data_IF_619660605043
#
_entry.id   IF_619660605043
#
_cell.length_a   1.000
_cell.length_b   1.000
_cell.length_c   1.000
_cell.angle_alpha   90.00
_cell.angle_beta   90.00
_cell.angle_gamma   90.00
#
_symmetry.space_group_name_H-M   'P 1'
#
loop_
_entity.id
_entity.type
_entity.pdbx_description
1 polymer ?
#
# COMPACT_ATOMS: atom_id res chain seq x y z
N UNK A 1 -12.72 -38.39 -7.60
CA UNK A 1 -12.61 -38.99 -9.40
C UNK A 1 -12.76 -40.26 -8.77
N UNK A 2 -13.75 -41.35 -8.46
CA UNK A 2 -13.37 -42.80 -8.51
C UNK A 2 -12.99 -42.65 -9.79
N UNK A 3 -12.71 -43.32 -10.54
CA UNK A 3 -12.01 -44.04 -11.95
C UNK A 3 -13.17 -45.12 -12.36
N UNK A 4 -14.12 -45.27 -13.17
CA UNK A 4 -14.94 -46.34 -13.17
C UNK A 4 -13.99 -48.03 -13.88
N UNK A 5 -12.94 -48.07 -13.94
CA UNK A 5 -12.05 -48.79 -14.83
C UNK A 5 -11.19 -48.92 -13.79
N UNK A 6 -10.86 -48.82 -12.66
CA UNK A 6 -10.21 -49.28 -11.75
C UNK A 6 -10.43 -50.57 -11.23
N UNK A 7 -10.02 -51.56 -11.25
CA UNK A 7 -9.99 -52.88 -11.73
C UNK A 7 -9.28 -53.04 -10.17
N UNK A 8 -9.73 -52.86 -8.82
CA UNK A 8 -8.63 -53.65 -7.48
C UNK A 8 -8.54 -54.99 -7.67
N UNK A 9 -8.11 -55.50 -9.17
CA UNK A 9 -7.36 -56.91 -8.98
C UNK A 9 -6.36 -57.48 -8.40
N UNK A 10 -5.66 -56.07 -8.18
CA UNK A 10 -3.98 -56.67 -7.45
C UNK A 10 -4.21 -56.29 -6.31
N UNK A 11 -4.49 -55.73 -5.47
CA UNK A 11 -3.82 -55.68 -4.32
C UNK A 11 -5.58 -55.84 -3.27
N UNK A 12 -4.70 -57.21 -2.75
CA UNK A 12 -5.61 -57.89 -1.69
C UNK A 12 -5.78 -57.41 0.03
N UNK A 13 -4.92 -56.39 0.32
CA UNK A 13 -5.08 -55.45 1.38
C UNK A 13 -4.68 -54.16 1.08
N UNK A 14 -4.82 -52.67 2.02
CA UNK A 14 -4.52 -51.71 2.26
C UNK A 14 -2.55 -52.14 2.31
N UNK A 15 -2.35 -52.79 3.09
CA UNK A 15 -1.13 -52.62 3.02
C UNK A 15 0.37 -53.02 1.91
N UNK A 16 -0.54 -53.90 0.80
CA UNK A 16 0.40 -54.46 0.18
C UNK A 16 0.77 -53.32 -1.13
N UNK A 17 -0.40 -52.14 -1.13
CA UNK A 17 -0.01 -50.92 -1.96
C UNK A 17 1.48 -50.49 -2.03
N UNK A 18 2.29 -50.51 -0.80
CA UNK A 18 3.33 -50.19 -0.87
C UNK A 18 4.63 -51.04 -1.25
N UNK A 19 4.20 -52.17 -1.34
CA UNK A 19 4.94 -53.04 -2.18
C UNK A 19 4.53 -53.09 -3.48
N UNK A 20 4.10 -52.99 -3.90
CA UNK A 20 3.19 -53.10 -5.49
C UNK A 20 3.20 -51.89 -6.12
N UNK A 21 2.94 -50.35 -5.56
CA UNK A 21 2.90 -49.13 -6.29
C UNK A 21 3.96 -48.48 -5.83
N UNK A 22 4.84 -48.56 -7.10
CA UNK A 22 5.93 -47.65 -7.45
C UNK A 22 5.58 -45.84 -7.46
N UNK A 23 5.59 -45.50 -6.43
CA UNK A 23 5.51 -43.72 -6.42
C UNK A 23 6.92 -43.18 -6.80
N UNK A 24 6.92 -43.10 -7.57
CA UNK A 24 8.05 -41.71 -8.21
C UNK A 24 8.04 -40.98 -8.04
N UNK A 25 9.15 -40.14 -7.09
CA UNK A 25 8.97 -38.38 -7.19
C UNK A 25 9.31 -38.00 -8.24
N UNK A 26 8.46 -37.30 -8.78
CA UNK A 26 8.33 -36.40 -10.21
C UNK A 26 9.56 -35.37 -9.71
N UNK A 27 10.43 -36.00 -10.30
CA UNK A 27 11.73 -34.38 -10.38
C UNK A 27 11.16 -33.82 -11.50
N UNK A 28 10.69 -32.76 -10.12
CA UNK A 28 9.93 -31.21 -10.53
C UNK A 28 11.54 -30.83 -10.90
N UNK A 29 11.84 -30.66 -11.96
CA UNK A 29 13.19 -30.25 -12.73
C UNK A 29 12.63 -28.46 -12.28
N UNK A 30 12.89 -28.05 -11.24
CA UNK A 30 13.02 -26.81 -10.80
C UNK A 30 14.22 -26.43 -11.39
N UNK A 31 13.90 -25.69 -13.21
CA UNK A 31 14.52 -24.26 -14.00
C UNK A 31 14.49 -23.66 -12.27
N UNK A 32 15.69 -22.80 -12.10
CA UNK A 32 16.24 -22.40 -10.84
C UNK A 32 15.11 -21.20 -11.20
N UNK A 33 13.86 -21.11 -10.88
CA UNK A 33 13.10 -19.86 -10.53
C UNK A 33 13.42 -19.61 -9.25
N UNK A 34 13.36 -18.04 -9.81
CA UNK A 34 13.43 -17.20 -8.43
C UNK A 34 11.88 -15.82 -8.51
N UNK A 35 12.03 -16.03 -7.36
CA UNK A 35 10.69 -14.74 -7.43
C UNK A 35 11.39 -13.49 -7.69
N UNK A 36 11.12 -12.20 -8.64
CA UNK A 36 11.37 -11.16 -8.99
C UNK A 36 12.01 -10.45 -8.22
N UNK A 37 13.28 -10.12 -8.49
CA UNK A 37 14.27 -9.15 -7.37
C UNK A 37 13.79 -8.09 -7.16
N UNK A 38 12.77 -7.36 -7.18
CA UNK A 38 12.05 -6.42 -7.25
C UNK A 38 11.19 -6.89 -5.79
N UNK A 39 10.41 -7.94 -6.07
CA UNK A 39 9.52 -9.00 -4.71
C UNK A 39 10.36 -9.09 -3.66
N UNK A 40 11.90 -9.52 -3.98
CA UNK A 40 12.78 -9.93 -2.77
C UNK A 40 13.88 -9.07 -2.46
N UNK A 41 13.66 -8.05 -3.06
CA UNK A 41 14.21 -6.40 -3.02
C UNK A 41 14.67 -6.31 -1.02
N UNK A 42 12.98 -6.62 -0.70
CA UNK A 42 13.00 -6.69 1.03
C UNK A 42 12.69 -8.37 1.43
N UNK A 43 13.27 -8.93 1.98
CA UNK A 43 13.01 -10.12 2.12
C UNK A 43 11.47 -11.07 3.48
N UNK A 44 11.34 -9.36 3.69
CA UNK A 44 10.13 -9.41 4.75
C UNK A 44 9.13 -8.39 4.59
N UNK A 45 7.94 -9.07 4.68
CA UNK A 45 6.54 -8.38 4.29
C UNK A 45 5.94 -8.81 5.59
N UNK A 46 4.75 -7.50 5.39
CA UNK A 46 3.33 -7.78 6.23
C UNK A 46 2.36 -7.23 5.46
N UNK A 47 1.37 -7.96 5.85
CA UNK A 47 -0.12 -7.42 5.46
C UNK A 47 -0.17 -6.43 6.04
N UNK A 48 -1.18 -5.39 5.36
CA UNK A 48 -1.34 -3.83 5.68
C UNK A 48 -2.16 -4.24 7.35
N UNK A 49 -3.01 -5.27 7.47
CA UNK A 49 -3.74 -5.63 8.64
C UNK A 49 -2.98 -6.00 9.95
N UNK A 50 -1.11 -6.09 10.05
CA UNK A 50 0.05 -7.48 10.49
C UNK A 50 -0.65 -8.42 10.33
N UNK A 51 -2.03 -8.86 9.63
CA UNK A 51 -2.50 -10.37 10.46
C UNK A 51 -1.25 -11.24 9.61
N UNK A 52 -0.77 -11.47 8.76
CA UNK A 52 0.00 -12.43 8.11
C UNK A 52 1.27 -11.66 7.95
N UNK A 53 2.35 -12.32 8.09
CA UNK A 53 3.96 -11.92 7.42
C UNK A 53 4.50 -13.13 6.07
N UNK A 54 5.32 -12.42 5.64
CA UNK A 54 5.48 -13.29 4.05
C UNK A 54 6.94 -13.12 4.06
N UNK A 55 8.21 -14.08 4.10
CA UNK A 55 9.33 -14.25 4.14
C UNK A 55 9.62 -14.91 3.25
N UNK A 56 11.09 -14.35 2.28
CA UNK A 56 11.04 -14.84 1.00
C UNK A 56 12.41 -15.12 1.50
N UNK A 57 13.02 -16.51 1.18
CA UNK A 57 14.57 -16.95 1.42
C UNK A 57 14.91 -18.50 0.29
N UNK A 58 16.08 -18.91 0.61
CA UNK A 58 16.01 -20.03 0.08
C UNK A 58 16.64 -19.32 -1.58
N UNK A 59 18.20 -18.51 -1.88
CA UNK A 59 18.08 -18.22 -2.99
C UNK A 59 17.11 -17.61 -3.41
N UNK A 60 16.11 -16.98 -2.84
CA UNK A 60 14.53 -16.32 -3.47
C UNK A 60 14.46 -17.63 -4.13
N UNK A 61 13.93 -18.34 -3.72
CA UNK A 61 12.70 -19.23 -4.68
C UNK A 61 11.67 -19.67 -3.46
N UNK A 62 11.82 -19.68 -2.18
CA UNK A 62 10.87 -19.74 -1.28
C UNK A 62 10.43 -18.81 -0.53
N UNK A 63 8.81 -18.79 -0.61
CA UNK A 63 8.02 -17.57 0.53
C UNK A 63 7.49 -18.56 1.55
N UNK A 64 7.53 -18.15 2.72
CA UNK A 64 6.55 -18.57 3.62
C UNK A 64 6.00 -17.62 4.18
N UNK A 65 4.61 -18.04 4.74
CA UNK A 65 3.36 -17.02 4.62
C UNK A 65 3.15 -17.32 6.32
N UNK A 66 3.26 -16.59 7.00
CA UNK A 66 3.00 -17.21 8.65
C UNK A 66 1.94 -15.67 9.41
N UNK A 67 1.12 -16.99 10.16
CA UNK A 67 -0.39 -15.67 10.44
C UNK A 67 0.45 -15.14 11.98
N UNK A 68 -0.19 -13.55 12.05
CA UNK A 68 0.27 -12.95 13.41
C UNK A 68 0.22 -13.96 14.49
N UNK A 69 0.93 -14.10 15.48
CA UNK A 69 1.10 -15.36 16.18
C UNK A 69 0.64 -16.72 16.27
N UNK A 70 0.71 -16.96 14.84
CA UNK A 70 0.70 -18.87 14.44
C UNK A 70 1.41 -19.41 13.83
N UNK A 71 0.90 -20.83 14.01
CA UNK A 71 1.77 -21.71 12.51
C UNK A 71 2.55 -21.07 11.59
N UNK A 72 3.14 -21.65 10.38
CA UNK A 72 3.34 -21.58 9.37
C UNK A 72 2.09 -22.11 8.49
N UNK A 73 1.44 -21.16 8.36
CA UNK A 73 -0.29 -21.47 7.33
C UNK A 73 0.15 -22.05 5.85
N UNK A 74 1.26 -21.43 5.16
CA UNK A 74 1.44 -22.04 4.00
C UNK A 74 3.07 -21.66 3.71
N UNK A 75 4.02 -23.12 3.11
CA UNK A 75 5.02 -22.38 2.40
C UNK A 75 4.88 -22.36 0.54
N UNK A 76 5.78 -21.84 0.04
CA UNK A 76 5.59 -21.72 -1.31
C UNK A 76 6.82 -21.65 -1.58
N UNK A 77 6.91 -22.55 -2.74
CA UNK A 77 8.37 -22.95 -3.72
C UNK A 77 8.14 -22.30 -5.35
N UNK A 78 8.63 -21.43 -6.18
CA UNK A 78 8.80 -21.14 -6.87
C UNK A 78 8.74 -22.03 -8.10
N UNK A 79 7.86 -22.45 -9.05
CA UNK A 79 8.40 -23.44 -10.03
C UNK A 79 8.71 -23.11 -11.87
N UNK A 80 8.02 -21.88 -12.24
CA UNK A 80 8.22 -21.00 -13.14
C UNK A 80 7.34 -19.63 -13.53
N UNK A 81 8.07 -18.99 -13.59
CA UNK A 81 7.21 -17.28 -14.41
C UNK A 81 6.74 -17.73 -15.25
N UNK A 82 5.68 -17.25 -15.74
CA UNK A 82 4.56 -17.48 -16.71
C UNK A 82 4.21 -15.98 -17.75
N UNK A 83 4.16 -15.50 -16.88
CA UNK A 83 4.77 -13.28 -17.47
C UNK A 83 5.50 -12.59 -16.57
N UNK A 84 6.51 -12.07 -17.47
CA UNK A 84 7.46 -10.52 -16.29
C UNK A 84 6.95 -9.48 -17.42
N UNK A 85 5.98 -8.71 -16.67
CA UNK A 85 5.90 -7.56 -17.43
C UNK A 85 5.15 -6.51 -16.59
N UNK A 86 4.44 -5.85 -16.52
CA UNK A 86 4.48 -4.87 -15.68
C UNK A 86 3.73 -5.39 -13.66
N UNK A 87 3.04 -6.52 -14.24
CA UNK A 87 2.73 -7.66 -13.83
C UNK A 87 3.53 -9.00 -13.39
N UNK A 88 3.97 -9.62 -12.34
CA UNK A 88 4.30 -10.68 -12.32
C UNK A 88 3.37 -12.11 -12.20
N UNK A 89 3.28 -12.49 -12.97
CA UNK A 89 2.24 -14.16 -12.81
C UNK A 89 3.78 -15.39 -12.89
N UNK A 90 3.28 -16.10 -11.83
CA UNK A 90 4.11 -17.57 -11.77
C UNK A 90 3.16 -18.69 -11.28
N UNK A 91 3.77 -19.75 -11.53
CA UNK A 91 3.08 -20.83 -11.14
C UNK A 91 4.31 -21.39 -9.66
N UNK A 92 3.45 -21.39 -8.38
CA UNK A 92 4.23 -21.94 -7.24
C UNK A 92 3.94 -23.14 -6.79
N UNK A 93 4.36 -23.96 -6.38
CA UNK A 93 4.52 -25.24 -5.42
C UNK A 93 3.73 -25.17 -3.86
N UNK A 94 2.86 -25.10 -3.76
CA UNK A 94 2.40 -24.55 -2.29
C UNK A 94 2.08 -26.05 -1.52
N UNK A 95 2.25 -25.42 0.10
CA UNK A 95 2.16 -26.64 0.97
C UNK A 95 1.38 -25.58 1.78
N UNK A 96 0.34 -26.27 2.23
CA UNK A 96 -0.66 -25.83 3.52
C UNK A 96 -0.98 -26.88 4.37
N UNK A 97 -0.64 -27.34 5.60
CA UNK A 97 -0.88 -27.97 6.66
C UNK A 97 -0.58 -29.77 5.97
N UNK A 98 -1.74 -30.32 5.61
CA UNK A 98 -1.63 -31.35 4.77
C UNK A 98 -1.83 -31.13 3.52
N UNK A 99 -2.08 -30.23 2.66
CA UNK A 99 -2.61 -30.16 1.16
C UNK A 99 -1.34 -29.30 0.71
N UNK A 100 -1.35 -29.92 -0.81
CA UNK A 100 0.26 -29.48 -1.01
C UNK A 100 -0.62 -29.41 -2.96
N UNK A 101 -0.22 -29.01 -3.97
CA UNK A 101 -0.24 -28.62 -5.06
C UNK A 101 0.30 -27.09 -5.72
N UNK A 102 -0.09 -27.09 -6.47
CA UNK A 102 0.25 -25.74 -7.92
C UNK A 102 -0.93 -24.68 -7.35
N UNK A 103 -0.59 -23.51 -7.79
CA UNK A 103 -1.03 -22.35 -7.40
C UNK A 103 -0.39 -21.10 -8.24
N UNK A 104 -1.60 -20.19 -9.00
CA UNK A 104 -1.22 -19.58 -9.79
C UNK A 104 -1.11 -17.88 -8.66
N UNK A 105 0.47 -17.57 -8.63
CA UNK A 105 0.44 -16.01 -8.10
C UNK A 105 0.53 -14.93 -9.56
N UNK A 106 -0.01 -13.76 -8.94
CA UNK A 106 0.36 -12.93 -9.36
C UNK A 106 0.63 -11.21 -8.22
N UNK A 107 1.81 -10.88 -8.92
CA UNK A 107 2.73 -9.94 -8.10
C UNK A 107 2.33 -8.84 -8.54
N UNK A 108 1.66 -7.01 -8.11
CA UNK A 108 2.01 -6.12 -8.92
C UNK A 108 2.94 -5.27 -7.67
N UNK A 109 3.69 -4.60 -8.61
CA UNK A 109 4.63 -3.52 -7.92
C UNK A 109 3.80 -2.48 -8.16
N UNK A 110 3.65 -1.70 -6.79
CA UNK A 110 2.78 -0.59 -6.90
C UNK A 110 4.09 0.77 -6.34
N UNK A 111 4.77 0.39 -4.87
CA UNK A 111 5.73 0.98 -5.16
C UNK A 111 7.17 0.10 -4.51
N UNK A 112 8.16 1.11 -4.05
CA UNK A 112 9.89 0.18 -3.95
C UNK A 112 9.43 0.00 -2.46
N UNK A 113 8.63 -0.25 -1.46
CA UNK A 113 7.87 -0.44 0.03
C UNK A 113 6.38 -1.47 0.08
N UNK A 114 6.09 -1.31 -1.41
CA UNK A 114 4.24 -1.43 -1.19
C UNK A 114 4.39 -2.15 -2.66
N UNK A 115 3.69 -3.61 -2.02
CA UNK A 115 3.21 -4.83 -3.55
C UNK A 115 1.85 -4.97 -2.71
N UNK A 116 1.26 -5.96 -4.39
CA UNK A 116 -0.48 -6.35 -3.95
C UNK A 116 0.17 -7.55 -4.46
N UNK A 117 -0.42 -8.72 -4.01
CA UNK A 117 -0.30 -10.37 -4.42
C UNK A 117 -2.14 -10.65 -4.17
N UNK A 118 -1.96 -11.49 -5.57
CA UNK A 118 -3.27 -12.15 -5.74
C UNK A 118 -3.19 -13.97 -5.98
N UNK A 119 -3.64 -14.87 -5.75
CA UNK A 119 -3.58 -16.23 -5.84
C UNK A 119 -4.50 -16.87 -6.18
N UNK A 120 -4.54 -18.14 -6.97
CA UNK A 120 -5.93 -18.86 -7.51
C UNK A 120 -6.68 -19.48 -5.65
N UNK A 121 -7.63 -18.80 -5.53
CA UNK A 121 -8.59 -19.72 -4.23
C UNK A 121 -8.27 -21.29 -4.04
N UNK A 122 -8.16 -22.10 -5.44
CA UNK A 122 -7.67 -23.27 -5.41
C UNK A 122 -6.41 -23.90 -6.01
N UNK A 123 -5.88 -24.84 -5.23
CA UNK A 123 -4.84 -25.83 -5.49
C UNK A 123 -4.75 -27.00 -6.33
N UNK A 124 -4.09 -26.48 -7.66
CA UNK A 124 -4.27 -27.99 -8.64
C UNK A 124 -2.92 -28.39 -8.75
N UNK A 125 -3.13 -29.92 -9.32
CA UNK A 125 -2.43 -31.17 -9.47
C UNK A 125 -1.19 -30.97 -10.29
N UNK A 126 -1.68 -30.29 -11.39
CA UNK A 126 -0.55 -29.99 -12.56
C UNK A 126 -0.05 -28.68 -12.52
N UNK A 127 1.18 -28.71 -12.75
CA UNK A 127 1.62 -27.24 -12.88
C UNK A 127 1.07 -26.52 -14.02
N UNK A 128 0.89 -26.87 -15.03
CA UNK A 128 0.55 -26.44 -16.79
C UNK A 128 -1.01 -25.86 -16.27
N UNK A 129 -1.95 -26.19 -15.51
CA UNK A 129 -3.10 -25.84 -15.27
C UNK A 129 -3.30 -24.65 -14.12
N UNK A 130 -2.27 -24.73 -13.56
CA UNK A 130 -2.21 -23.36 -12.39
C UNK A 130 -2.56 -21.85 -12.65
N UNK A 131 -1.79 -21.76 -14.13
CA UNK A 131 -2.11 -20.49 -14.03
C UNK A 131 -2.66 -19.79 -15.56
N UNK A 132 -3.93 -20.78 -15.47
CA UNK A 132 -4.72 -20.84 -16.59
C UNK A 132 -6.27 -20.16 -16.49
N UNK A 133 -7.36 -19.84 -17.90
CA UNK A 133 -8.15 -19.38 -17.03
C UNK A 133 -8.78 -21.03 -16.76
N UNK A 134 -9.72 -20.72 -15.56
CA UNK A 134 -10.11 -19.64 -14.39
C UNK A 134 -9.00 -19.41 -14.01
N UNK A 135 -8.49 -19.98 -13.57
CA UNK A 135 -7.16 -19.55 -12.45
C UNK A 135 -6.12 -18.04 -12.59
N UNK A 136 -6.88 -17.64 -13.94
CA UNK A 136 -6.21 -16.29 -13.98
C UNK A 136 -7.25 -15.23 -14.25
N UNK A 137 -8.80 -15.30 -13.90
CA UNK A 137 -9.64 -14.32 -13.94
C UNK A 137 -9.14 -13.63 -12.96
N UNK A 138 -9.56 -12.72 -12.99
CA UNK A 138 -9.05 -11.35 -11.27
C UNK A 138 -10.51 -11.66 -10.73
N UNK A 139 -11.43 -12.01 -11.08
CA UNK A 139 -12.85 -11.94 -10.12
C UNK A 139 -12.99 -13.00 -9.66
N UNK A 140 -12.38 -14.46 -9.84
CA UNK A 140 -12.63 -15.60 -9.16
C UNK A 140 -11.09 -15.97 -8.72
N UNK A 141 -9.92 -15.29 -8.39
CA UNK A 141 -8.94 -15.00 -7.65
C UNK A 141 -9.25 -14.66 -6.35
N UNK A 142 -8.24 -14.33 -5.60
CA UNK A 142 -8.13 -13.87 -4.02
C UNK A 142 -8.44 -12.46 -4.54
N UNK A 143 -9.19 -12.12 -3.21
CA UNK A 143 -8.80 -10.24 -3.01
C UNK A 143 -7.55 -9.85 -3.07
N UNK A 144 -7.08 -9.20 -3.43
CA UNK A 144 -5.57 -8.31 -3.48
C UNK A 144 -5.46 -7.98 -1.77
N UNK A 145 -3.96 -8.46 -1.74
CA UNK A 145 -3.44 -8.66 0.05
C UNK A 145 -2.97 -7.49 -0.33
N UNK A 146 -2.47 -6.03 0.37
CA UNK A 146 -1.43 -5.35 0.03
C UNK A 146 -0.09 -5.79 1.37
N UNK A 147 0.80 -5.87 0.72
CA UNK A 147 1.94 -6.29 1.57
C UNK A 147 3.21 -4.60 1.65
N UNK A 148 3.08 -4.60 3.00
CA UNK A 148 4.22 -3.44 3.09
C UNK A 148 5.76 -4.27 3.59
N UNK A 149 6.69 -3.67 3.23
CA UNK A 149 7.65 -3.50 4.08
C UNK A 149 7.66 -3.55 5.60
N UNK A 150 8.90 -3.85 6.61
CA UNK A 150 8.69 -3.47 7.97
C UNK A 150 8.93 -2.04 8.55
N UNK A 151 10.31 -1.62 7.70
CA UNK A 151 10.01 -0.11 7.46
C UNK A 151 9.91 0.35 6.43
N UNK A 152 9.02 1.92 6.39
CA UNK A 152 8.43 2.34 5.30
C UNK A 152 8.83 3.55 5.60
N UNK A 153 9.26 4.02 4.39
CA UNK A 153 10.29 5.58 4.22
C UNK A 153 9.17 6.44 4.72
N UNK A 154 8.83 7.59 4.77
CA UNK A 154 7.99 8.97 4.88
C UNK A 154 8.19 9.72 3.34
N UNK A 155 7.23 9.46 2.56
CA UNK A 155 6.97 10.10 1.24
C UNK A 155 6.18 11.41 1.28
N UNK A 156 6.61 12.18 0.45
CA UNK A 156 5.83 13.60 0.03
C UNK A 156 3.96 12.61 -0.43
N UNK A 157 2.49 12.91 0.69
CA UNK A 157 1.77 12.76 -0.14
C UNK A 157 1.14 13.07 -1.29
N UNK A 158 0.44 12.60 -2.28
CA UNK A 158 0.09 12.92 -3.66
C UNK A 158 -1.19 13.58 -3.20
N UNK A 159 -1.19 14.39 -4.72
CA UNK A 159 -2.75 15.40 -4.67
C UNK A 159 -2.69 16.55 -3.92
N UNK A 160 -1.53 17.34 -3.75
CA UNK A 160 -1.19 17.79 -2.62
C UNK A 160 -2.09 19.76 -2.88
N UNK A 161 -2.84 19.91 -1.54
CA UNK A 161 -4.32 20.90 -1.75
C UNK A 161 -4.89 21.18 -0.50
N UNK A 162 -5.59 22.10 -0.89
CA UNK A 162 -6.96 22.30 0.95
C UNK A 162 -7.98 21.91 0.67
N UNK A 163 -8.60 21.07 1.30
CA UNK A 163 -9.93 20.36 0.52
C UNK A 163 -11.08 20.74 1.92
N UNK A 164 -12.10 20.88 1.39
CA UNK A 164 -13.45 20.79 2.65
C UNK A 164 -13.63 19.35 2.15
N UNK A 165 -14.06 18.58 3.47
CA UNK A 165 -14.71 17.96 3.84
C UNK A 165 -15.92 18.07 4.12
N UNK A 166 -17.01 17.75 2.93
CA UNK A 166 -18.71 17.67 2.78
C UNK A 166 -18.93 15.94 4.18
N UNK A 167 -19.24 16.57 5.06
CA UNK A 167 -19.77 15.22 6.17
C UNK A 167 -20.72 14.47 5.44
N UNK A 168 -20.62 13.86 4.47
CA UNK A 168 -21.35 12.29 4.02
C UNK A 168 -20.81 11.43 5.34
N UNK A 169 -22.02 10.48 5.22
CA UNK A 169 -21.66 9.79 6.92
C UNK A 169 -20.41 8.88 7.36
N UNK A 170 -19.18 9.53 6.56
CA UNK A 170 -17.89 8.79 7.28
C UNK A 170 -17.45 9.19 8.51
N UNK A 171 -18.21 8.19 9.18
CA UNK A 171 -17.86 8.24 10.66
C UNK A 171 -16.48 7.52 11.19
N UNK A 172 -15.52 7.38 10.10
CA UNK A 172 -14.32 6.88 10.43
C UNK A 172 -13.23 8.09 10.39
N UNK A 173 -13.35 8.67 9.37
CA UNK A 173 -12.27 10.15 9.20
C UNK A 173 -12.16 11.14 9.80
N UNK A 174 -13.42 11.37 10.63
CA UNK A 174 -13.34 12.97 11.28
C UNK A 174 -13.11 12.89 13.31
N UNK A 175 -12.16 13.43 13.40
CA UNK A 175 -12.16 13.93 14.95
C UNK A 175 -13.36 13.91 15.53
N UNK A 176 -13.45 13.27 16.69
CA UNK A 176 -15.25 13.58 17.33
C UNK A 176 -14.88 15.10 18.24
N UNK A 177 -15.02 15.83 17.18
CA UNK A 177 -15.26 17.18 18.02
C UNK A 177 -15.86 17.08 19.63
N UNK A 178 -15.07 17.64 20.51
CA UNK A 178 -16.31 17.93 21.70
C UNK A 178 -16.42 18.76 21.60
N UNK A 179 -16.81 19.86 21.21
CA UNK A 179 -17.76 20.93 21.21
C UNK A 179 -19.08 20.77 20.35
N UNK A 180 -20.41 20.58 20.86
CA UNK A 180 -21.33 20.26 20.53
C UNK A 180 -21.97 21.31 19.38
N UNK A 181 -21.70 22.76 19.67
CA UNK A 181 -21.64 23.75 18.53
C UNK A 181 -20.46 23.92 17.17
N UNK A 182 -19.53 22.67 17.31
CA UNK A 182 -18.67 23.00 16.07
C UNK A 182 -19.59 22.38 15.11
N UNK A 183 -20.22 23.13 14.31
CA UNK A 183 -21.01 22.78 12.95
C UNK A 183 -20.10 22.96 12.04
N UNK A 184 -18.79 23.58 11.26
CA UNK A 184 -18.38 23.89 10.34
C UNK A 184 -17.81 22.58 9.81
N UNK A 185 -17.08 22.40 8.41
CA UNK A 185 -17.03 21.47 7.81
C UNK A 185 -15.90 21.10 7.96
N UNK A 186 -14.98 19.91 8.14
CA UNK A 186 -13.92 19.24 8.54
C UNK A 186 -12.89 19.64 7.37
N UNK A 187 -11.71 20.68 7.70
CA UNK A 187 -10.98 20.74 6.30
C UNK A 187 -9.83 19.54 6.56
N UNK A 188 -9.57 19.10 5.32
CA UNK A 188 -8.88 18.01 4.75
C UNK A 188 -7.63 19.02 4.07
N UNK A 189 -5.88 19.31 4.83
CA UNK A 189 -4.70 19.74 3.93
C UNK A 189 -4.10 18.53 3.56
N UNK A 190 -3.79 18.50 2.32
CA UNK A 190 -2.74 17.21 1.60
C UNK A 190 -1.38 17.64 1.48
N UNK A 191 -0.26 17.61 1.75
CA UNK A 191 0.98 18.02 1.42
C UNK A 191 1.11 19.27 1.45
N UNK A 192 0.80 20.46 2.64
CA UNK A 192 1.15 21.78 2.68
C UNK A 192 2.17 21.95 3.36
N UNK A 193 3.01 23.41 3.30
CA UNK A 193 4.54 23.13 3.57
C UNK A 193 5.01 23.40 5.17
N UNK A 194 3.88 23.29 6.06
CA UNK A 194 4.10 22.67 7.27
C UNK A 194 4.22 21.17 7.49
N UNK A 195 3.65 20.06 6.71
CA UNK A 195 4.00 18.89 6.52
C UNK A 195 3.65 18.13 5.14
N UNK A 196 4.48 18.66 4.37
CA UNK A 196 4.87 17.85 3.05
C UNK A 196 4.34 16.55 3.07
N UNK A 197 4.69 15.72 3.92
CA UNK A 197 4.64 14.59 4.30
C UNK A 197 3.29 13.92 4.96
N UNK A 198 2.62 14.86 4.93
CA UNK A 198 1.00 14.16 5.63
C UNK A 198 -0.19 14.92 5.21
N UNK A 199 -1.39 13.75 5.50
CA UNK A 199 -2.43 14.58 5.19
C UNK A 199 -3.15 14.54 6.89
N UNK A 200 -3.33 15.97 6.93
CA UNK A 200 -4.07 16.58 8.42
C UNK A 200 -5.60 16.79 7.75
N UNK A 201 -6.70 15.97 8.64
CA UNK A 201 -7.69 16.22 8.73
C UNK A 201 -7.89 17.16 9.96
N UNK A 202 -8.84 18.39 9.77
CA UNK A 202 -8.67 19.52 11.10
C UNK A 202 -10.33 19.76 11.43
N UNK A 203 -10.65 19.79 12.31
CA UNK A 203 -12.31 20.47 12.37
C UNK A 203 -12.02 21.81 13.63
N UNK A 204 -13.28 22.36 13.89
CA UNK A 204 -13.40 23.99 14.23
C UNK A 204 -12.52 24.12 15.34
N UNK A 205 -12.61 22.89 16.54
CA UNK A 205 -11.80 23.09 17.45
C UNK A 205 -10.37 22.59 17.06
N UNK A 206 -9.36 23.71 17.19
CA UNK A 206 -7.97 23.57 16.77
C UNK A 206 -7.38 22.37 17.68
N UNK A 207 -7.85 21.87 18.53
CA UNK A 207 -7.44 19.98 19.42
C UNK A 207 -7.79 18.76 19.44
N UNK A 208 -9.05 19.14 18.18
CA UNK A 208 -9.38 17.70 17.53
C UNK A 208 -8.43 17.68 15.62
N UNK A 209 -7.19 17.06 15.94
CA UNK A 209 -6.91 17.01 14.27
C UNK A 209 -6.41 15.65 14.46
N UNK A 210 -6.34 14.64 13.18
CA UNK A 210 -6.13 13.96 13.05
C UNK A 210 -5.07 13.89 12.02
N UNK A 211 -3.49 13.41 12.03
CA UNK A 211 -2.17 13.61 10.96
C UNK A 211 -2.08 12.27 10.84
N UNK A 212 -2.06 11.93 9.64
CA UNK A 212 -0.96 10.60 8.76
C UNK A 212 0.06 11.13 8.29
N UNK A 213 0.94 10.62 8.14
CA UNK A 213 2.02 10.48 7.26
C UNK A 213 2.24 9.42 6.80
N UNK A 214 2.39 10.37 4.96
CA UNK A 214 2.64 9.22 3.95
C UNK A 214 3.97 8.69 3.52
N UNK A 215 3.60 7.00 3.31
CA UNK A 215 4.84 6.20 2.97
C UNK A 215 5.06 5.64 1.54
N UNK A 216 3.93 5.28 1.19
CA UNK A 216 4.24 4.67 -0.58
C UNK A 216 2.74 5.40 -1.24
N UNK A 217 2.44 5.42 -2.63
CA UNK A 217 1.86 6.10 -3.31
C UNK A 217 1.51 4.89 -4.80
N UNK A 218 0.60 5.04 -5.44
CA UNK A 218 0.54 4.37 -6.49
C UNK A 218 -0.98 5.01 -7.24
N UNK A 219 -1.05 5.01 -8.76
CA UNK A 219 -2.17 5.25 -9.07
C UNK A 219 -3.07 4.34 -9.95
N UNK A 220 -3.77 4.61 -10.19
CA UNK A 220 -4.74 3.38 -11.11
C UNK A 220 -5.88 3.98 -11.76
N UNK A 221 -5.64 4.66 -13.10
CA UNK A 221 -6.60 6.09 -13.72
C UNK A 221 -6.66 6.88 -12.85
N UNK A 222 -8.08 7.11 -12.55
CA UNK A 222 -8.42 8.37 -11.55
C UNK A 222 -8.30 7.72 -10.09
N UNK A 223 -7.71 6.74 -9.48
CA UNK A 223 -8.10 6.49 -8.30
C UNK A 223 -6.21 6.04 -7.91
N UNK A 224 -5.99 7.46 -6.54
CA UNK A 224 -4.74 7.44 -6.32
C UNK A 224 -4.91 6.54 -5.08
N UNK A 225 -3.52 5.50 -4.27
CA UNK A 225 -3.21 4.91 -3.52
C UNK A 225 -2.38 5.77 -2.48
N UNK A 226 -2.46 5.55 -0.89
CA UNK A 226 -1.34 6.21 -0.18
C UNK A 226 -1.31 5.08 1.23
N UNK A 227 -0.56 4.48 1.70
CA UNK A 227 -0.07 3.65 2.29
C UNK A 227 0.38 4.94 3.25
N UNK A 228 -0.52 5.01 4.41
CA UNK A 228 -0.49 6.50 5.83
C UNK A 228 -0.26 5.42 6.94
N UNK A 229 0.84 6.11 7.98
CA UNK A 229 0.63 6.21 9.50
C UNK A 229 -0.03 7.04 10.52
N UNK A 230 -1.19 7.00 10.75
CA UNK A 230 -1.50 7.85 12.39
C UNK A 230 -0.36 8.17 12.86
N UNK A 231 0.13 9.69 13.16
CA UNK A 231 1.02 10.41 13.72
C UNK A 231 0.67 10.17 15.40
N UNK A 232 -0.37 10.29 15.78
CA UNK A 232 -1.01 9.95 16.90
C UNK A 232 -2.41 8.59 17.24
N UNK A 233 -2.17 7.58 17.73
CA UNK A 233 -3.16 6.30 17.82
C UNK A 233 -3.43 5.89 18.96
N UNK A 234 -4.74 5.39 19.28
CA UNK A 234 -5.13 4.80 20.40
C UNK A 234 -4.30 3.44 20.15
N UNK A 235 -4.11 2.38 21.23
CA UNK A 235 -3.58 1.42 20.96
C UNK A 235 -4.63 -0.13 20.38
N UNK A 236 -5.87 0.60 20.23
CA UNK A 236 -6.75 -0.54 19.64
C UNK A 236 -6.79 0.19 18.19
N UNK A 237 -6.60 1.49 17.73
CA UNK A 237 -6.07 1.65 16.03
C UNK A 237 -5.44 0.69 15.42
N UNK A 238 -5.00 0.72 14.12
CA UNK A 238 -4.62 -0.02 12.92
C UNK A 238 -3.46 0.76 12.75
N UNK A 239 -1.98 -0.08 12.81
CA UNK A 239 -0.69 0.79 12.73
C UNK A 239 -0.52 1.86 11.77
N UNK A 240 -1.02 1.25 10.37
CA UNK A 240 -1.12 1.76 9.16
C UNK A 240 -2.76 2.02 8.11
N UNK A 241 -2.73 2.74 7.30
CA UNK A 241 -3.93 2.41 6.81
C UNK A 241 -3.48 2.99 5.33
N UNK A 242 -4.74 2.52 4.48
CA UNK A 242 -4.62 2.79 2.97
C UNK A 242 -5.69 3.71 2.72
N UNK A 243 -5.74 5.09 2.10
CA UNK A 243 -6.12 5.73 1.96
C UNK A 243 -6.28 5.63 0.27
N UNK A 244 -7.93 5.15 -0.10
CA UNK A 244 -8.15 5.44 -1.78
C UNK A 244 -8.76 6.30 -1.92
N UNK A 245 -8.34 7.26 -2.57
CA UNK A 245 -8.21 8.64 -3.38
C UNK A 245 -9.33 8.95 -4.72
N UNK A 246 -10.90 8.91 -5.13
CA UNK A 246 -11.22 8.12 -6.14
C UNK A 246 -11.32 9.98 -6.74
N UNK A 247 -10.71 10.41 -8.14
CA UNK A 247 -11.56 11.82 -8.56
C UNK A 247 -12.53 11.32 -9.40
N UNK A 248 -13.31 12.43 -9.13
CA UNK A 248 -14.51 12.78 -9.93
C UNK A 248 -14.87 13.87 -10.49
N UNK A 249 -15.55 14.60 -11.19
CA UNK A 249 -15.75 15.68 -11.50
C UNK A 249 -16.16 16.63 -10.80
N UNK A 250 -15.55 17.58 -10.39
CA UNK A 250 -15.78 18.75 -9.29
C UNK A 250 -15.45 18.11 -8.02
N UNK A 251 -15.30 16.62 -7.58
CA UNK A 251 -14.71 16.76 -6.37
C UNK A 251 -14.03 14.96 -6.26
N UNK A 252 -13.35 14.70 -4.88
CA UNK A 252 -12.64 13.53 -4.72
C UNK A 252 -13.54 12.28 -3.45
N UNK A 253 -13.43 11.58 -3.83
CA UNK A 253 -14.26 10.71 -2.77
C UNK A 253 -13.05 10.14 -2.21
N UNK A 254 -12.87 10.21 -0.81
CA UNK A 254 -11.60 9.77 -0.25
C UNK A 254 -12.22 8.25 1.06
N UNK A 255 -12.11 6.83 0.68
CA UNK A 255 -11.81 5.88 2.12
C UNK A 255 -10.76 5.43 2.40
N UNK A 256 -10.62 4.99 3.61
CA UNK A 256 -9.60 4.50 4.50
C UNK A 256 -9.83 3.12 4.72
N UNK A 257 -9.14 1.96 5.01
CA UNK A 257 -9.08 1.21 4.88
C UNK A 257 -7.79 0.61 6.05
N UNK A 258 -8.23 -0.58 6.74
CA UNK A 258 -7.01 -1.17 7.54
C UNK A 258 -6.28 -2.46 7.12
N UNK A 259 -7.09 -2.96 5.93
CA UNK A 259 -6.63 -4.56 5.92
C UNK A 259 -6.35 -4.44 4.56
N UNK A 260 -6.56 -4.25 3.56
CA UNK A 260 -5.67 -3.77 2.23
C UNK A 260 -6.28 -2.51 1.52
N UNK A 261 -5.69 -2.27 0.40
CA UNK A 261 -5.85 -1.33 -0.35
C UNK A 261 -6.86 -2.23 -1.85
N UNK A 262 -8.14 -2.12 -1.05
CA UNK A 262 -9.21 -2.63 -2.00
C UNK A 262 -10.73 -2.11 -1.77
N UNK A 263 -10.98 -1.13 -2.81
CA UNK A 263 -12.51 -1.73 -2.08
C UNK A 263 -13.14 -2.91 -2.28
N UNK A 264 -13.52 -3.53 -2.02
CA UNK A 264 -14.36 -4.89 -1.81
C UNK A 264 -16.13 -4.83 -2.16
N UNK A 265 -16.58 -5.22 -3.09
CA UNK A 265 -18.12 -4.82 -2.93
C UNK A 265 -18.71 -5.13 -1.57
N UNK A 266 -18.11 -5.61 -1.04
CA UNK A 266 -18.97 -6.13 0.40
C UNK A 266 -18.36 -5.02 1.43
N UNK A 267 -17.42 -4.65 1.18
CA UNK A 267 -17.20 -3.37 2.62
C UNK A 267 -17.24 -2.35 2.04
N UNK A 268 -19.02 -2.04 2.10
CA UNK A 268 -19.38 -0.46 2.28
C UNK A 268 -18.58 0.28 3.18
N UNK A 269 -17.38 1.18 3.29
CA UNK A 269 -17.37 2.00 3.99
C UNK A 269 -17.80 3.24 2.85
N UNK A 270 -18.28 4.18 3.62
CA UNK A 270 -19.42 5.91 3.67
C UNK A 270 -17.93 6.98 2.90
N UNK A 271 -17.38 7.09 1.65
CA UNK A 271 -16.55 7.92 1.54
C UNK A 271 -16.77 9.04 1.83
N UNK A 272 -15.76 9.76 2.05
CA UNK A 272 -15.76 11.24 2.59
C UNK A 272 -15.41 11.95 1.11
N UNK A 273 -16.63 12.84 0.85
CA UNK A 273 -16.57 13.78 -0.50
C UNK A 273 -15.66 15.00 -0.16
N UNK A 274 -14.51 15.62 -0.70
CA UNK A 274 -13.67 16.36 -0.70
C UNK A 274 -14.25 17.40 -1.68
N UNK A 275 -13.85 18.49 -1.79
CA UNK A 275 -14.21 19.46 -2.37
C UNK A 275 -13.30 20.16 -2.64
N UNK A 276 -11.99 20.23 -3.60
CA UNK A 276 -10.52 21.33 -3.50
C UNK A 276 -11.26 23.35 -3.39
N UNK A 277 -10.57 23.38 -2.58
CA UNK A 277 -10.71 25.04 -2.34
C UNK A 277 -9.32 25.36 -2.77
N UNK A 278 -8.17 24.85 -2.95
CA UNK A 278 -7.68 25.69 -3.04
C UNK A 278 -5.67 25.06 -2.89
N UNK A 279 -4.95 25.43 -4.13
CA UNK A 279 -3.51 24.73 -3.69
C UNK A 279 -2.72 25.37 -2.74
N UNK A 280 -2.46 24.81 -1.83
CA UNK A 280 -1.31 24.67 -0.61
C UNK A 280 -0.57 26.12 -0.83
N UNK A 281 -1.12 27.12 -1.18
CA UNK A 281 -0.70 28.66 -1.10
C UNK A 281 0.36 28.73 -0.20
N UNK A 282 2.11 29.66 -0.58
CA UNK A 282 2.91 30.14 0.14
C UNK A 282 1.99 31.04 1.00
N UNK A 283 2.16 30.87 2.28
CA UNK A 283 2.07 32.08 3.15
C UNK A 283 3.40 32.67 2.84
N UNK A 284 3.89 33.32 1.90
CA UNK A 284 4.75 34.66 2.42
C UNK A 284 4.34 35.05 3.60
N UNK A 285 4.81 34.99 4.75
CA UNK A 285 4.50 35.83 5.77
C UNK A 285 5.48 37.12 5.67
N UNK A 286 4.44 37.89 5.51
CA UNK A 286 4.88 39.61 5.50
C UNK A 286 4.60 39.77 6.91
N UNK A 287 5.81 39.55 7.78
CA UNK A 287 6.79 40.15 8.74
C UNK A 287 8.16 40.64 7.80
N UNK A 288 6.95 41.60 7.46
CA UNK A 288 8.26 43.18 7.38
C UNK A 288 7.56 44.54 7.19
N UNK A 289 7.51 44.77 8.47
CA UNK A 289 7.53 46.07 9.17
C UNK A 289 8.68 46.27 9.32
N UNK A 290 9.56 46.82 8.66
CA UNK A 290 11.07 47.29 9.38
C UNK A 290 11.63 47.58 8.06
N UNK A 291 11.47 48.68 7.95
CA UNK A 291 12.27 49.51 7.03
C UNK A 291 11.58 50.98 6.31
N UNK A 292 10.77 51.89 6.88
CA UNK A 292 11.37 54.00 6.33
C UNK A 292 12.56 53.11 6.60
N UNK A 293 13.06 53.56 5.53
CA UNK A 293 14.23 53.84 5.00
C UNK A 293 14.17 55.62 4.59
N UNK A 294 14.22 56.53 5.55
CA UNK A 294 14.52 57.90 4.79
C UNK A 294 16.33 58.08 4.07
N UNK A 295 16.36 59.11 3.24
CA UNK A 295 17.38 59.24 2.73
C UNK A 295 18.19 60.35 3.06
N UNK A 296 18.83 59.79 3.98
CA UNK A 296 19.84 60.78 4.91
C UNK A 296 20.73 61.43 4.02
N UNK A 297 20.59 62.38 2.95
CA UNK A 297 21.71 63.04 2.13
C UNK A 297 22.29 63.93 3.34
N UNK A 298 23.82 63.79 3.42
CA UNK A 298 25.03 64.58 3.55
C UNK A 298 25.93 63.66 3.95
N UNK A 299 27.29 63.33 3.43
CA UNK A 299 28.32 63.17 3.53
C UNK A 299 29.20 62.99 2.24
N UNK A 300 29.74 63.30 1.62
CA UNK A 300 31.22 63.25 0.89
C UNK A 300 30.94 64.06 -0.19
N UNK A 301 31.52 65.48 -0.25
CA UNK A 301 31.84 66.47 -1.14
C UNK A 301 32.76 67.62 -0.37
N UNK A 302 33.86 67.16 0.41
CA UNK A 302 34.93 68.06 0.47
C UNK A 302 35.94 67.47 0.87
N UNK A 303 35.97 67.36 -0.68
CA UNK A 303 37.58 67.07 -1.01
C UNK A 303 37.76 67.63 -2.74
N UNK A 304 38.57 68.80 -3.12
CA UNK A 304 38.24 68.93 -4.04
C UNK A 304 37.28 70.32 -4.65
N UNK A 305 37.72 71.53 -4.25
CA UNK A 305 37.33 72.85 -4.67
C UNK A 305 37.82 73.79 -3.52
N UNK A 306 39.46 74.21 -3.70
CA UNK A 306 39.68 74.50 -2.64
C UNK A 306 41.38 74.77 -3.51
N UNK A 307 41.54 74.68 -4.52
CA UNK A 307 43.24 75.13 -5.30
C UNK A 307 42.27 76.38 -6.11
N UNK A 308 42.97 77.76 -6.03
CA UNK A 308 42.78 78.96 -6.79
C UNK A 308 42.04 79.80 -5.47
N UNK A 309 42.58 80.01 -4.46
CA UNK A 309 42.55 81.72 -4.85
C UNK A 309 43.73 81.94 -2.93
N UNK A 310 44.41 82.92 -3.60
CA UNK A 310 46.17 83.62 -2.46
C UNK A 310 47.11 82.25 -2.14
N UNK A 311 47.80 82.75 -2.71
CA UNK A 311 48.77 83.91 -2.56
C UNK A 311 48.82 84.07 -1.09
#
# INVERSE_FOLDING_TARGET
AQSGDATCSSVTSPTEGSKTMFLTRVESRHERCQFPGWVVSHHHWHSLDNGHSYHFSHKNATLRITREHGPTEMRLVCHHIVANSTTVTLVAHATAGCKNGFICMVFHKRDSAVIQVQQSNKMVQDPLEACIPPFTDPYLMSSPVTLITVSLPETRCPLAGQYIASSGQATWALPSDPDPLCHSNTTVSISCFASPNAITFQTCSSESSAVYNCHGTWSDNRTTYVIASPVSRKSTDAKRYCFILNQRNGYMTLHRLSDSCNLSANRITSPLNLTLQGSCSENSASKDSSALMLPSILSLNMALVLINIFR
#
